data_IF_034239019507
#
_entry.id   IF_034239019507
#
_cell.length_a   1.000
_cell.length_b   1.000
_cell.length_c   1.000
_cell.angle_alpha   90.00
_cell.angle_beta   90.00
_cell.angle_gamma   90.00
#
_symmetry.space_group_name_H-M   'P 1'
#
loop_
_entity.id
_entity.type
_entity.pdbx_description
1 polymer ?
#
# COMPACT_ATOMS: atom_id res chain seq x y z
N UNK A 1 -4.40 -2.94 -28.47
CA UNK A 1 -3.17 -2.84 -29.35
C UNK A 1 -2.70 -2.76 -28.33
N UNK A 2 -1.30 -3.83 -28.35
CA UNK A 2 -0.22 -4.11 -27.61
C UNK A 2 0.69 -3.72 -27.81
N UNK A 3 1.91 -2.57 -27.15
CA UNK A 3 2.88 -2.49 -27.67
C UNK A 3 3.90 -2.61 -26.83
N UNK A 4 4.03 -4.08 -27.09
CA UNK A 4 5.43 -5.00 -26.11
C UNK A 4 6.61 -4.84 -27.12
N UNK A 5 7.59 -4.38 -27.42
CA UNK A 5 8.87 -4.56 -27.81
C UNK A 5 10.07 -3.81 -26.76
N UNK A 6 10.90 -5.12 -26.77
CA UNK A 6 11.68 -5.71 -26.77
C UNK A 6 13.17 -4.87 -27.33
N UNK A 7 13.79 -4.07 -25.68
CA UNK A 7 15.23 -4.08 -25.63
C UNK A 7 15.59 -5.27 -25.14
N UNK A 8 15.89 -6.25 -26.06
CA UNK A 8 17.31 -7.05 -25.99
C UNK A 8 18.22 -6.66 -26.81
N UNK A 9 19.20 -6.01 -26.55
CA UNK A 9 20.78 -5.93 -27.06
C UNK A 9 21.73 -6.33 -26.36
N UNK A 10 22.56 -6.96 -27.16
CA UNK A 10 23.69 -7.92 -27.19
C UNK A 10 25.02 -7.04 -26.67
N UNK A 11 25.85 -7.13 -25.67
CA UNK A 11 27.29 -8.09 -26.09
C UNK A 11 28.06 -7.19 -26.88
N UNK A 12 29.36 -7.31 -26.17
CA UNK A 12 30.74 -7.89 -25.80
C UNK A 12 31.45 -7.11 -24.94
N UNK A 13 32.40 -8.00 -23.92
CA UNK A 13 34.08 -7.33 -24.26
C UNK A 13 34.43 -8.74 -23.43
N UNK A 14 35.57 -9.49 -23.99
CA UNK A 14 36.26 -10.54 -23.99
C UNK A 14 37.58 -10.40 -22.72
N UNK A 15 37.73 -11.02 -21.77
CA UNK A 15 38.97 -10.68 -21.19
C UNK A 15 39.71 -12.20 -20.61
N UNK A 16 40.08 -12.81 -21.61
CA UNK A 16 40.52 -14.04 -20.54
C UNK A 16 42.39 -13.83 -20.57
N UNK A 17 42.53 -14.12 -18.87
CA UNK A 17 43.94 -14.61 -18.27
C UNK A 17 43.67 -15.64 -17.57
N UNK A 18 44.62 -16.80 -17.85
CA UNK A 18 44.47 -17.88 -17.52
C UNK A 18 45.48 -18.42 -15.98
N UNK A 19 44.89 -20.06 -15.79
CA UNK A 19 45.79 -20.75 -14.92
C UNK A 19 45.81 -21.08 -13.37
N UNK A 20 45.33 -21.97 -12.82
CA UNK A 20 45.76 -22.83 -11.80
C UNK A 20 44.68 -22.91 -10.77
N UNK A 21 44.26 -24.64 -10.76
CA UNK A 21 44.58 -24.86 -9.17
C UNK A 21 43.33 -25.96 -9.07
N UNK A 22 43.41 -27.07 -9.42
CA UNK A 22 42.73 -28.23 -8.97
C UNK A 22 41.54 -29.17 -8.51
N UNK A 23 41.09 -30.05 -9.79
CA UNK A 23 40.56 -31.30 -10.10
C UNK A 23 40.34 -32.06 -9.47
N UNK A 24 39.16 -31.90 -8.09
CA UNK A 24 38.46 -32.69 -7.69
C UNK A 24 37.46 -33.35 -8.06
N UNK A 25 37.60 -33.91 -9.47
CA UNK A 25 36.92 -35.31 -9.86
C UNK A 25 36.44 -35.87 -8.77
N UNK A 26 34.90 -35.75 -8.54
CA UNK A 26 33.85 -36.20 -8.43
C UNK A 26 32.73 -36.59 -9.70
N UNK A 27 33.32 -37.76 -10.75
CA UNK A 27 32.63 -38.05 -11.26
C UNK A 27 31.51 -39.52 -10.60
N UNK A 28 30.32 -39.65 -11.26
CA UNK A 28 28.95 -40.09 -11.05
C UNK A 28 28.25 -40.39 -9.30
N UNK A 29 27.21 -39.80 -9.69
CA UNK A 29 25.55 -40.67 -9.41
C UNK A 29 24.78 -40.45 -10.64
N UNK A 30 24.42 -41.36 -11.11
CA UNK A 30 23.50 -41.91 -11.59
C UNK A 30 22.16 -42.00 -10.91
N UNK A 31 21.11 -40.49 -11.31
CA UNK A 31 20.28 -40.57 -9.67
C UNK A 31 19.33 -39.46 -10.40
N UNK A 32 18.55 -39.65 -11.63
CA UNK A 32 17.40 -38.73 -12.34
C UNK A 32 17.52 -37.56 -11.23
N UNK A 33 17.35 -36.14 -11.42
CA UNK A 33 17.08 -34.87 -11.55
C UNK A 33 16.20 -34.53 -12.76
N UNK A 34 14.94 -35.05 -12.38
CA UNK A 34 14.30 -33.72 -12.95
C UNK A 34 14.42 -32.11 -12.95
N UNK A 35 14.15 -31.44 -13.80
CA UNK A 35 14.64 -30.12 -13.78
C UNK A 35 13.70 -29.53 -13.20
N UNK A 36 13.28 -29.81 -11.98
CA UNK A 36 12.27 -28.75 -11.28
C UNK A 36 12.85 -27.56 -11.72
N UNK A 37 12.63 -26.66 -12.43
CA UNK A 37 11.93 -25.58 -12.53
C UNK A 37 11.08 -25.08 -11.35
N UNK A 38 11.44 -25.11 -10.39
CA UNK A 38 11.30 -24.20 -9.36
C UNK A 38 10.72 -22.82 -10.27
N UNK A 39 9.11 -22.96 -10.33
CA UNK A 39 8.86 -21.52 -10.55
C UNK A 39 8.70 -21.15 -9.51
N UNK A 40 8.80 -19.54 -9.49
CA UNK A 40 8.28 -19.44 -8.06
C UNK A 40 7.42 -19.37 -7.95
N UNK A 41 6.70 -19.80 -6.31
CA UNK A 41 5.54 -19.97 -5.92
C UNK A 41 4.74 -18.65 -6.26
N UNK A 42 4.22 -18.77 -7.66
CA UNK A 42 2.93 -17.88 -7.77
C UNK A 42 2.43 -17.51 -6.61
N UNK A 43 2.41 -16.04 -6.12
CA UNK A 43 2.04 -15.81 -4.76
C UNK A 43 0.35 -15.86 -5.27
N UNK A 44 -0.22 -16.29 -3.95
CA UNK A 44 -1.83 -15.66 -3.67
C UNK A 44 -1.76 -13.98 -3.99
N UNK A 45 -2.98 -14.07 -5.09
CA UNK A 45 -3.23 -12.86 -5.48
C UNK A 45 -3.31 -12.10 -4.15
N UNK A 46 -2.78 -10.82 -4.48
CA UNK A 46 -3.33 -9.60 -3.67
C UNK A 46 -4.87 -9.55 -3.02
N UNK A 47 -5.18 -9.48 -2.01
CA UNK A 47 -6.88 -9.62 -1.04
C UNK A 47 -7.92 -8.91 -2.09
N UNK A 48 -9.07 -9.38 -2.23
CA UNK A 48 -9.76 -8.57 -2.76
C UNK A 48 -10.40 -7.42 -1.91
N UNK A 49 -10.58 -6.39 -2.08
CA UNK A 49 -11.46 -5.92 -0.93
C UNK A 49 -13.07 -5.79 -1.28
N UNK A 50 -13.73 -6.18 -0.72
CA UNK A 50 -15.28 -6.16 -0.58
C UNK A 50 -16.04 -5.34 -0.10
N UNK A 51 -15.58 -4.81 0.80
CA UNK A 51 -16.36 -3.43 1.36
C UNK A 51 -15.69 -2.50 2.04
N UNK A 52 -15.71 -1.34 2.00
CA UNK A 52 -15.32 -0.13 2.31
C UNK A 52 -15.86 1.05 2.53
N UNK A 53 -15.40 1.36 3.80
CA UNK A 53 -16.25 2.62 4.03
C UNK A 53 -15.68 3.85 5.34
N UNK A 54 -16.31 4.91 5.06
CA UNK A 54 -15.69 6.07 6.12
C UNK A 54 -16.55 6.69 7.02
N UNK A 55 -16.39 6.61 8.10
CA UNK A 55 -17.10 7.77 8.82
C UNK A 55 -16.38 9.19 9.83
N UNK A 56 -17.19 10.00 9.82
CA UNK A 56 -16.94 11.20 10.36
C UNK A 56 -17.19 10.93 11.82
N UNK A 57 -15.99 10.91 12.90
CA UNK A 57 -16.11 10.40 14.11
C UNK A 57 -16.31 11.99 15.46
N UNK A 58 -15.55 13.09 14.63
CA UNK A 58 -15.72 14.39 15.15
C UNK A 58 -14.95 15.50 14.51
N UNK A 59 -15.67 16.70 14.80
CA UNK A 59 -15.36 17.95 14.01
C UNK A 59 -15.26 19.16 14.98
N UNK A 60 -13.99 19.77 14.28
CA UNK A 60 -13.74 21.01 15.89
C UNK A 60 -12.55 22.31 14.86
N UNK A 61 -12.54 23.24 15.42
CA UNK A 61 -11.82 23.98 15.11
C UNK A 61 -10.37 23.46 15.89
N UNK A 62 -9.27 23.68 15.27
CA UNK A 62 -8.30 23.46 16.46
C UNK A 62 -6.93 23.56 15.47
N UNK A 63 -6.26 22.44 16.01
CA UNK A 63 -4.92 22.73 15.59
C UNK A 63 -4.14 22.39 13.83
N UNK A 64 -3.10 22.38 13.40
CA UNK A 64 -2.93 20.91 11.73
C UNK A 64 -2.59 19.84 13.07
N UNK A 65 -3.21 18.84 12.24
CA UNK A 65 -3.13 17.66 13.00
C UNK A 65 -3.47 16.79 11.76
N UNK A 66 -2.46 15.80 11.23
CA UNK A 66 -2.11 14.76 10.36
C UNK A 66 -1.66 13.56 10.83
N UNK A 67 -2.33 12.46 11.04
CA UNK A 67 -2.16 11.26 11.51
C UNK A 67 -2.78 10.12 11.49
N UNK A 68 -2.20 9.16 11.43
CA UNK A 68 -3.34 8.18 11.05
C UNK A 68 -2.65 6.70 11.76
N UNK A 69 -3.86 5.70 12.55
CA UNK A 69 -3.10 4.46 12.88
C UNK A 69 -3.98 3.09 11.83
N UNK A 70 -3.69 2.01 12.27
CA UNK A 70 -4.14 1.23 11.61
C UNK A 70 -3.59 -0.11 12.42
N UNK A 71 -4.94 -0.53 12.12
CA UNK A 71 -5.38 -1.70 12.98
C UNK A 71 -5.53 -3.15 12.31
N UNK A 72 -5.10 -4.08 12.00
CA UNK A 72 -5.61 -5.34 11.65
C UNK A 72 -6.05 -6.44 12.19
N UNK A 73 -7.35 -7.02 11.36
CA UNK A 73 -8.18 -7.77 12.35
C UNK A 73 -8.86 -8.68 11.41
N UNK A 74 -8.73 -10.32 11.15
CA UNK A 74 -9.41 -11.13 10.49
C UNK A 74 -9.52 -10.88 9.68
N UNK A 75 -9.03 -10.54 8.55
CA UNK A 75 -9.56 -10.31 7.29
C UNK A 75 -10.06 -9.10 6.76
N UNK A 76 -10.03 -8.07 8.07
CA UNK A 76 -10.26 -6.51 7.78
C UNK A 76 -8.99 -5.63 8.21
N UNK A 77 -9.04 -4.70 7.97
CA UNK A 77 -8.59 -3.45 8.25
C UNK A 77 -9.23 -2.27 8.66
N UNK A 78 -8.94 -1.75 10.10
CA UNK A 78 -9.47 -0.42 10.02
C UNK A 78 -8.39 0.83 10.26
N UNK A 79 -8.99 1.35 9.63
CA UNK A 79 -7.70 2.92 9.79
C UNK A 79 -8.71 4.31 10.48
N UNK A 80 -8.21 4.63 11.78
CA UNK A 80 -8.49 5.13 12.64
C UNK A 80 -7.59 7.15 12.65
N UNK A 81 -7.91 8.34 12.01
CA UNK A 81 -7.04 9.53 12.26
C UNK A 81 -7.54 10.84 12.10
N UNK A 82 -7.00 11.70 12.08
CA UNK A 82 -7.37 13.11 12.15
C UNK A 82 -6.21 13.94 11.32
N UNK A 83 -7.36 14.78 10.19
CA UNK A 83 -7.22 14.98 9.12
C UNK A 83 -7.89 16.95 9.10
N UNK A 84 -6.39 17.47 9.13
CA UNK A 84 -7.05 18.92 8.84
C UNK A 84 -7.75 19.20 7.34
N UNK A 85 -8.78 20.17 7.62
CA UNK A 85 -9.40 20.78 6.52
C UNK A 85 -9.08 22.04 7.36
N UNK A 86 -9.11 23.31 5.79
CA UNK A 86 -8.84 24.60 5.91
C UNK A 86 -9.76 25.78 6.30
N UNK A 87 -11.03 24.92 6.46
CA UNK A 87 -12.20 25.96 7.37
C UNK A 87 -13.31 25.08 8.20
N UNK A 88 -13.94 25.48 8.71
CA UNK A 88 -15.13 24.65 9.68
C UNK A 88 -16.83 23.69 8.14
N UNK A 89 -16.10 24.09 7.55
CA UNK A 89 -16.81 23.62 5.99
C UNK A 89 -16.29 22.26 5.56
N UNK A 90 -15.05 21.69 6.05
CA UNK A 90 -14.13 20.49 5.43
C UNK A 90 -14.91 19.29 6.22
N UNK A 91 -14.58 18.37 5.32
CA UNK A 91 -15.03 16.91 5.69
C UNK A 91 -14.38 16.53 5.52
N UNK A 92 -14.07 14.94 6.64
CA UNK A 92 -13.09 13.84 5.48
C UNK A 92 -14.25 13.14 4.65
N UNK A 93 -13.41 12.68 3.74
CA UNK A 93 -14.21 11.52 2.67
C UNK A 93 -13.16 10.29 2.24
N UNK A 94 -13.48 9.50 1.85
CA UNK A 94 -12.32 8.01 1.86
C UNK A 94 -12.49 8.77 -0.04
N UNK A 95 -11.35 8.93 -0.92
CA UNK A 95 -10.87 9.93 -1.99
C UNK A 95 -10.90 8.13 -2.60
N UNK A 96 -9.85 7.53 -2.47
CA UNK A 96 -9.16 6.24 -3.10
C UNK A 96 -9.15 5.40 -2.02
N UNK A 97 -9.06 3.68 -2.52
CA UNK A 97 -8.67 2.57 -1.73
C UNK A 97 -8.71 1.38 -2.57
N UNK A 98 -6.92 1.24 -2.71
CA UNK A 98 -6.87 -0.13 -3.70
C UNK A 98 -5.27 -0.34 -3.53
N UNK A 99 -4.86 -1.07 -4.31
CA UNK A 99 -3.31 -1.26 -4.27
C UNK A 99 -2.57 -0.76 -5.27
N UNK A 100 -1.33 0.07 -4.57
CA UNK A 100 -0.41 0.68 -5.14
C UNK A 100 0.87 -0.51 -4.87
N UNK A 101 1.34 -1.08 -5.72
CA UNK A 101 2.70 -2.19 -6.28
C UNK A 101 1.82 -3.29 -5.24
N UNK A 102 3.04 -3.37 -3.75
CA UNK A 102 2.30 -4.84 -3.06
C UNK A 102 1.80 -3.66 -1.77
N UNK A 103 1.79 -2.59 -1.60
CA UNK A 103 0.23 -2.35 -0.16
C UNK A 103 -1.01 -1.91 -0.56
N UNK A 104 -1.86 -1.91 -0.23
CA UNK A 104 -2.95 -1.38 -0.46
C UNK A 104 -3.07 0.08 0.78
N UNK A 105 -3.09 1.00 -0.16
CA UNK A 105 -3.06 2.27 -0.30
C UNK A 105 -4.31 2.74 -0.05
N UNK A 106 -4.88 3.62 1.21
CA UNK A 106 -5.49 4.46 1.63
C UNK A 106 -5.14 5.40 2.01
N UNK A 107 -6.90 6.35 0.35
CA UNK A 107 -6.61 7.79 0.35
C UNK A 107 -7.79 8.41 1.30
N UNK A 108 -7.62 9.93 2.07
CA UNK A 108 -8.57 10.05 2.72
C UNK A 108 -8.16 11.43 2.65
N UNK A 109 -9.29 12.32 1.90
CA UNK A 109 -8.84 13.78 1.56
C UNK A 109 -9.91 14.29 2.90
N UNK A 110 -9.51 15.59 2.73
CA UNK A 110 -10.31 16.64 3.79
C UNK A 110 -11.16 17.98 2.28
N UNK A 111 -12.61 17.50 2.09
CA UNK A 111 -12.81 18.30 1.36
C UNK A 111 -13.89 19.09 1.73
N UNK A 112 -14.09 20.38 0.65
CA UNK A 112 -15.81 20.84 1.01
C UNK A 112 -16.45 20.19 0.92
N UNK A 113 -17.45 20.36 2.08
CA UNK A 113 -19.59 19.84 2.18
C UNK A 113 -19.81 20.81 1.35
N UNK A 114 -20.17 20.24 0.53
CA UNK A 114 -21.11 20.99 -0.80
C UNK A 114 -22.72 21.30 0.03
N UNK A 115 -23.36 21.01 0.98
CA UNK A 115 -24.26 20.77 2.12
C UNK A 115 -24.34 22.39 2.87
N UNK A 116 -22.88 22.83 3.17
CA UNK A 116 -22.91 23.88 4.01
C UNK A 116 -22.65 25.56 3.73
N UNK A 117 -23.63 26.41 3.82
CA UNK A 117 -23.30 27.50 3.03
C UNK A 117 -22.48 29.19 4.17
N UNK A 118 -22.10 28.57 5.50
CA UNK A 118 -20.87 29.22 5.93
C UNK A 118 -20.24 28.95 6.62
N UNK A 119 -19.38 28.98 6.62
CA UNK A 119 -17.85 28.35 6.73
C UNK A 119 -17.08 29.54 8.47
N UNK A 120 -16.79 28.75 9.16
CA UNK A 120 -15.90 29.23 10.49
C UNK A 120 -14.91 29.42 9.52
N UNK A 121 -13.80 30.58 9.87
CA UNK A 121 -12.60 30.26 9.11
C UNK A 121 -11.27 29.85 10.00
N UNK A 122 -11.50 29.02 10.34
CA UNK A 122 -10.58 28.11 11.35
C UNK A 122 -10.13 26.92 10.41
N UNK A 123 -9.07 26.22 11.52
CA UNK A 123 -8.33 24.88 10.66
C UNK A 123 -9.12 24.01 11.72
N UNK A 124 -9.34 23.06 10.88
CA UNK A 124 -10.86 21.98 11.43
C UNK A 124 -10.14 20.99 11.42
N UNK A 125 -9.63 20.26 12.68
CA UNK A 125 -9.42 19.02 12.69
C UNK A 125 -10.63 17.85 12.41
N UNK A 126 -10.66 17.08 11.69
CA UNK A 126 -11.57 15.98 11.66
C UNK A 126 -10.90 14.44 11.92
N UNK A 127 -11.58 13.99 12.50
CA UNK A 127 -11.43 12.48 13.15
C UNK A 127 -12.20 11.41 12.52
N UNK A 128 -11.87 10.51 11.56
CA UNK A 128 -12.14 9.28 10.94
C UNK A 128 -12.02 8.06 11.70
N UNK A 129 -13.01 7.36 11.25
CA UNK A 129 -12.57 5.63 11.09
C UNK A 129 -13.04 5.43 10.12
N UNK A 130 -12.68 4.84 9.30
CA UNK A 130 -12.36 3.77 8.13
C UNK A 130 -12.08 2.31 7.97
N UNK A 131 -12.94 1.47 7.41
CA UNK A 131 -13.09 0.58 7.62
C UNK A 131 -13.35 -0.44 5.94
N UNK A 132 -11.98 -1.57 5.71
CA UNK A 132 -12.22 -1.93 5.17
C UNK A 132 -12.13 -3.72 5.08
N UNK A 133 -12.91 -4.34 4.46
CA UNK A 133 -13.18 -5.95 4.73
C UNK A 133 -12.60 -6.82 3.54
N UNK A 134 -11.86 -7.64 3.40
CA UNK A 134 -11.07 -8.31 2.40
C UNK A 134 -11.34 -10.08 2.07
N UNK A 135 -11.67 -10.22 0.79
CA UNK A 135 -11.26 -11.39 0.79
C UNK A 135 -10.38 -12.42 0.82
N UNK A 136 -10.11 -13.26 1.11
CA UNK A 136 -8.94 -14.45 1.07
C UNK A 136 -7.52 -14.00 2.42
N UNK A 137 -8.27 -12.66 3.50
CA UNK A 137 -7.27 -12.40 4.44
C UNK A 137 -7.35 -10.92 4.44
N UNK A 138 -6.50 -10.37 5.49
CA UNK A 138 -6.31 -9.00 5.29
C UNK A 138 -4.98 -8.74 4.19
N UNK A 139 -4.59 -7.54 3.42
CA UNK A 139 -3.32 -7.02 3.13
C UNK A 139 -2.21 -7.17 4.25
N UNK A 140 -0.83 -8.06 3.43
CA UNK A 140 0.21 -7.66 4.24
C UNK A 140 0.70 -6.32 4.74
N UNK A 141 0.31 -5.23 4.06
CA UNK A 141 1.16 -3.68 4.15
C UNK A 141 -0.25 -3.02 3.57
N UNK A 142 -0.58 -1.92 4.40
CA UNK A 142 -0.77 -0.82 4.49
C UNK A 142 -0.63 0.75 4.47
N UNK A 143 -0.64 1.27 3.60
CA UNK A 143 -0.19 2.82 3.55
C UNK A 143 -1.73 3.63 3.18
N UNK A 144 -1.72 4.35 4.52
CA UNK A 144 -2.21 6.06 4.78
C UNK A 144 -1.64 7.31 4.34
N UNK A 145 -2.38 7.99 3.11
CA UNK A 145 -2.35 9.25 2.67
C UNK A 145 -3.38 9.98 2.76
N UNK A 146 -2.63 11.50 3.25
CA UNK A 146 -4.40 12.47 3.51
C UNK A 146 -3.76 13.18 2.56
N UNK A 147 -5.03 13.58 2.00
CA UNK A 147 -4.72 15.20 0.75
C UNK A 147 -5.22 16.22 1.94
N UNK A 148 -4.99 17.02 2.02
CA UNK A 148 -5.29 18.41 2.85
C UNK A 148 -4.36 19.58 1.94
N UNK A 149 -5.20 20.72 2.31
CA UNK A 149 -4.59 22.23 2.02
C UNK A 149 -3.98 21.96 0.41
N UNK A 150 -4.39 21.16 -0.46
CA UNK A 150 -3.14 20.64 -1.69
C UNK A 150 -2.09 20.44 -1.60
N UNK A 151 -1.74 19.51 -0.57
CA UNK A 151 -0.58 18.90 -0.44
C UNK A 151 -1.04 16.94 -0.25
N UNK A 152 -0.29 16.06 -0.39
CA UNK A 152 -0.60 14.85 -0.40
C UNK A 152 0.50 14.11 0.08
N UNK A 153 0.16 13.19 1.58
CA UNK A 153 1.31 13.18 2.51
C UNK A 153 0.95 11.40 2.98
N UNK A 154 2.01 11.51 2.80
CA UNK A 154 1.69 9.89 3.71
C UNK A 154 2.12 9.92 5.02
N UNK A 155 0.81 9.20 5.96
CA UNK A 155 1.10 9.44 7.32
C UNK A 155 1.41 8.21 8.23
N UNK A 156 0.95 7.27 7.40
CA UNK A 156 1.41 5.97 8.05
C UNK A 156 1.75 5.19 7.02
N UNK A 157 2.39 3.90 7.27
CA UNK A 157 2.40 2.58 7.08
C UNK A 157 2.47 1.78 8.17
N UNK A 158 1.56 0.76 8.20
CA UNK A 158 1.08 -0.64 8.77
C UNK A 158 1.85 -1.70 8.09
N UNK A 159 2.45 -2.82 9.04
CA UNK A 159 2.42 -4.31 8.08
C UNK A 159 1.73 -5.52 8.93
N UNK A 160 0.72 -6.23 8.33
CA UNK A 160 0.23 -7.27 9.35
C UNK A 160 0.99 -8.03 9.93
N UNK A 161 0.89 -8.29 10.81
CA UNK A 161 1.52 -9.06 12.28
C UNK A 161 0.97 -10.97 11.37
N UNK A 162 2.05 -11.29 11.14
CA UNK A 162 1.89 -13.05 10.46
C UNK A 162 2.42 -14.35 11.43
N UNK A 163 1.86 -13.45 13.26
CA UNK A 163 2.03 -14.69 14.34
C UNK A 163 0.68 -14.70 14.74
N UNK A 164 -0.40 -13.82 14.20
CA UNK A 164 -1.64 -14.10 14.94
C UNK A 164 -2.71 -15.37 14.82
#
# INVERSE_FOLDING_TARGET
MDRRELLAGAGTLLGTVSLGGCLSRYEDIAGGVGETTAEPPSGAGQPTPTDQSLEVLETGCGGRTNEASVDFAGGSVTVTGTITGADACHVARLEDAGYEADAFTVTVAAVEDEGADVCAQCLTEIDYESRFDFEDGAPGTVRVVHESMGESTAVATAEADEDL
#
